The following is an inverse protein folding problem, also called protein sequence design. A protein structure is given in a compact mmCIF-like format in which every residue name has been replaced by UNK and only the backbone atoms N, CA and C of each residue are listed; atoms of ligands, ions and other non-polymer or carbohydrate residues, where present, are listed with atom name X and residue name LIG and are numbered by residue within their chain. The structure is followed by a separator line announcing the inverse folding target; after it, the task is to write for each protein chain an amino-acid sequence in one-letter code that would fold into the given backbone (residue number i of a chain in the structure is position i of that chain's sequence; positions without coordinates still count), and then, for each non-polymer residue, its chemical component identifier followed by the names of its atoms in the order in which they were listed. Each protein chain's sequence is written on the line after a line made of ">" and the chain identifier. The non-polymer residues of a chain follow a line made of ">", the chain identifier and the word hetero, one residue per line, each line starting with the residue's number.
data_IF_245836375301
#
_entry.id   IF_245836375301
#
_cell.length_a   1.000
_cell.length_b   1.000
_cell.length_c   1.000
_cell.angle_alpha   90.00
_cell.angle_beta   90.00
_cell.angle_gamma   90.00
#
_symmetry.space_group_name_H-M   'P 1'
#
loop_
_entity.id
_entity.type
_entity.pdbx_description
1 polymer ?
#
# COMPACT_ATOMS: atom_id res chain seq x y z
N UNK A 1 -35.51 2.87 0.23
CA UNK A 1 -35.25 1.31 0.05
C UNK A 1 -34.59 0.77 -1.25
N UNK A 2 -33.66 0.54 -1.35
CA UNK A 2 -33.54 -0.48 -2.47
C UNK A 2 -33.86 -1.62 -2.39
N UNK A 3 -34.37 -1.92 -3.77
CA UNK A 3 -35.43 -3.17 -3.89
C UNK A 3 -33.78 -4.70 -3.98
N UNK A 4 -34.16 -5.51 -3.06
CA UNK A 4 -33.71 -6.58 -2.82
C UNK A 4 -34.20 -7.30 -4.01
N UNK A 5 -33.48 -6.95 -5.32
CA UNK A 5 -34.31 -8.42 -6.11
C UNK A 5 -33.05 -9.47 -5.95
N UNK A 6 -34.01 -10.32 -6.00
CA UNK A 6 -32.97 -11.50 -5.54
C UNK A 6 -31.84 -12.16 -6.59
N UNK A 7 -31.18 -11.11 -7.06
CA UNK A 7 -30.02 -11.42 -8.29
C UNK A 7 -29.68 -12.96 -7.85
N UNK A 8 -30.32 -13.89 -9.03
CA UNK A 8 -30.32 -15.36 -9.23
C UNK A 8 -29.59 -15.46 -10.98
N UNK A 9 -29.00 -16.48 -10.76
CA UNK A 9 -28.20 -17.08 -12.10
C UNK A 9 -27.64 -16.07 -12.75
N UNK A 10 -27.50 -15.75 -14.45
CA UNK A 10 -27.03 -15.00 -14.96
C UNK A 10 -26.94 -13.33 -14.62
N UNK A 11 -28.16 -13.01 -14.32
CA UNK A 11 -28.59 -11.84 -13.84
C UNK A 11 -27.14 -11.17 -12.56
N UNK A 12 -27.04 -12.13 -12.09
CA UNK A 12 -26.33 -12.25 -10.97
C UNK A 12 -24.63 -12.21 -11.43
N UNK A 13 -24.56 -12.55 -12.76
CA UNK A 13 -23.29 -13.07 -13.18
C UNK A 13 -22.89 -11.16 -13.50
N UNK A 14 -23.68 -10.81 -14.20
CA UNK A 14 -23.87 -8.99 -14.85
C UNK A 14 -23.61 -8.35 -13.86
N UNK A 15 -24.62 -8.32 -13.02
CA UNK A 15 -24.23 -7.55 -11.44
C UNK A 15 -22.78 -7.32 -11.08
N UNK A 16 -22.08 -9.03 -10.86
CA UNK A 16 -20.75 -9.29 -10.28
C UNK A 16 -20.26 -8.21 -11.34
N UNK A 17 -19.99 -8.38 -12.59
CA UNK A 17 -19.24 -7.89 -13.97
C UNK A 17 -19.34 -6.76 -13.96
N UNK A 18 -20.43 -5.59 -13.57
CA UNK A 18 -20.35 -4.27 -13.19
C UNK A 18 -19.82 -4.11 -12.45
N UNK A 19 -19.98 -4.10 -11.06
CA UNK A 19 -19.40 -3.80 -10.05
C UNK A 19 -17.90 -3.69 -9.85
N UNK A 20 -17.44 -4.83 -10.52
CA UNK A 20 -16.24 -5.38 -10.57
C UNK A 20 -15.04 -4.15 -11.75
N UNK A 21 -16.13 -3.61 -12.49
CA UNK A 21 -15.57 -2.60 -13.21
C UNK A 21 -15.38 -1.31 -12.89
N UNK A 22 -16.72 -1.13 -12.11
CA UNK A 22 -16.64 0.05 -11.01
C UNK A 22 -15.48 -0.16 -10.03
N UNK A 23 -15.60 -1.19 -9.11
CA UNK A 23 -14.23 -0.67 -8.66
C UNK A 23 -13.21 -0.77 -9.27
N UNK A 24 -12.74 -1.66 -10.17
CA UNK A 24 -11.44 -1.17 -11.12
C UNK A 24 -11.29 0.49 -11.30
N UNK A 25 -12.14 0.95 -11.58
CA UNK A 25 -12.41 2.58 -11.92
C UNK A 25 -12.08 3.27 -11.05
N UNK A 26 -12.64 2.96 -9.73
CA UNK A 26 -12.85 3.89 -8.51
C UNK A 26 -10.83 3.79 -7.91
N UNK A 27 -10.40 2.53 -8.34
CA UNK A 27 -8.98 2.38 -7.65
C UNK A 27 -8.77 1.57 -6.26
N UNK A 28 -7.76 0.90 -6.22
CA UNK A 28 -7.58 0.17 -5.00
C UNK A 28 -7.44 0.96 -3.51
N UNK A 29 -7.11 2.39 -3.64
CA UNK A 29 -7.76 2.83 -2.21
C UNK A 29 -9.62 3.55 -1.70
N UNK A 30 -9.76 3.49 -2.90
CA UNK A 30 -11.67 3.86 -2.60
C UNK A 30 -12.61 2.92 -3.13
N UNK A 31 -11.85 1.40 -3.65
CA UNK A 31 -13.00 0.28 -3.53
C UNK A 31 -12.14 -1.10 -4.17
N UNK A 32 -11.51 -1.15 -2.71
CA UNK A 32 -10.55 -2.69 -2.58
C UNK A 32 -11.67 -3.71 -3.11
N UNK A 33 -10.85 -4.41 -4.35
CA UNK A 33 -11.56 -5.68 -4.24
C UNK A 33 -11.36 -6.94 -3.80
N UNK A 34 -12.28 -7.24 -3.09
CA UNK A 34 -12.63 -8.50 -1.96
C UNK A 34 -13.42 -9.22 -2.08
N UNK A 35 -13.33 -10.57 -1.98
CA UNK A 35 -14.89 -11.39 -1.77
C UNK A 35 -16.34 -10.84 -0.63
N UNK A 36 -15.50 -10.54 -0.04
CA UNK A 36 -16.32 -9.57 0.97
C UNK A 36 -16.46 -8.29 0.90
N UNK A 37 -16.26 -7.72 0.49
CA UNK A 37 -16.30 -6.07 -0.26
C UNK A 37 -17.55 -6.41 -1.02
N UNK A 38 -17.27 -7.44 -2.82
CA UNK A 38 -17.75 -7.92 -3.46
C UNK A 38 -19.31 -8.17 -2.25
N UNK A 39 -19.52 -9.18 -2.16
CA UNK A 39 -20.84 -9.70 -1.32
C UNK A 39 -21.19 -8.65 -0.37
N UNK A 40 -20.61 -7.61 0.28
CA UNK A 40 -21.42 -6.22 1.06
C UNK A 40 -22.28 -5.26 0.06
N UNK A 41 -21.47 -4.72 -0.98
CA UNK A 41 -21.87 -4.16 -2.17
C UNK A 41 -23.09 -4.47 -2.89
N UNK A 42 -23.31 -5.86 -3.14
CA UNK A 42 -24.19 -6.64 -3.82
C UNK A 42 -25.31 -7.28 -2.84
N UNK A 43 -25.40 -7.05 -1.54
CA UNK A 43 -26.15 -7.51 -0.41
C UNK A 43 -25.86 -8.74 -0.80
N UNK A 44 -25.46 -9.59 -0.85
CA UNK A 44 -25.47 -10.54 -0.89
C UNK A 44 -25.61 -11.59 0.52
N UNK A 45 -26.28 -12.58 1.01
CA UNK A 45 -26.63 -12.89 2.53
C UNK A 45 -25.33 -14.07 2.69
N UNK A 46 -24.90 -14.71 1.66
CA UNK A 46 -24.18 -16.06 1.69
C UNK A 46 -23.23 -15.86 0.98
N UNK A 47 -21.80 -15.87 1.17
CA UNK A 47 -20.17 -15.64 0.52
C UNK A 47 -20.12 -17.02 -0.53
N UNK A 48 -21.23 -18.06 -0.16
CA UNK A 48 -20.83 -18.85 -0.66
C UNK A 48 -21.62 -18.86 -2.29
N UNK A 49 -21.96 -18.28 -2.35
CA UNK A 49 -22.93 -17.73 -3.90
C UNK A 49 -21.20 -16.88 -4.77
N UNK A 50 -20.51 -16.36 -4.20
CA UNK A 50 -18.80 -16.17 -5.04
C UNK A 50 -18.10 -16.93 -4.79
N UNK A 51 -18.28 -18.40 -4.59
CA UNK A 51 -17.41 -19.41 -5.07
C UNK A 51 -17.54 -20.09 -6.37
N UNK A 52 -16.44 -20.86 -6.74
CA UNK A 52 -16.19 -21.14 -8.32
C UNK A 52 -16.15 -20.22 -9.21
N UNK A 53 -16.46 -20.50 -10.42
CA UNK A 53 -15.97 -19.59 -11.10
C UNK A 53 -16.19 -17.82 -11.19
N UNK A 54 -17.49 -17.26 -10.40
CA UNK A 54 -17.37 -16.28 -9.97
C UNK A 54 -16.25 -15.74 -8.85
N UNK A 55 -16.08 -16.68 -7.65
CA UNK A 55 -14.84 -16.73 -7.03
C UNK A 55 -13.57 -16.25 -7.62
N UNK A 56 -13.49 -16.85 -8.75
CA UNK A 56 -12.13 -16.58 -9.79
C UNK A 56 -12.03 -15.21 -10.35
N UNK A 57 -13.28 -14.68 -11.18
CA UNK A 57 -13.31 -13.39 -11.85
C UNK A 57 -13.11 -12.16 -10.51
N UNK A 58 -13.45 -12.32 -9.21
CA UNK A 58 -13.38 -11.89 -8.69
C UNK A 58 -11.79 -11.50 -8.33
N UNK A 59 -10.97 -12.53 -8.03
CA UNK A 59 -9.55 -13.01 -7.85
C UNK A 59 -9.15 -11.94 -9.30
N UNK A 60 -9.00 -12.78 -10.59
CA UNK A 60 -8.66 -12.01 -11.78
C UNK A 60 -8.92 -10.37 -11.79
N UNK A 61 -10.05 -9.79 -11.66
CA UNK A 61 -10.52 -8.43 -11.33
C UNK A 61 -9.33 -7.47 -9.95
N UNK A 62 -9.20 -8.23 -8.74
CA UNK A 62 -8.15 -7.70 -7.80
C UNK A 62 -6.96 -7.88 -8.36
N UNK A 63 -6.46 -9.04 -8.92
CA UNK A 63 -4.87 -9.12 -9.59
C UNK A 63 -4.88 -7.83 -10.89
N UNK A 64 -5.98 -7.70 -11.29
CA UNK A 64 -5.57 -6.56 -12.37
C UNK A 64 -5.81 -5.16 -11.88
N UNK A 65 -6.74 -5.04 -10.67
CA UNK A 65 -6.85 -4.11 -9.55
C UNK A 65 -5.43 -3.28 -9.13
N UNK A 66 -4.73 -4.20 -8.82
CA UNK A 66 -3.58 -4.81 -8.61
C UNK A 66 -2.51 -4.35 -9.26
N UNK A 67 -2.17 -4.66 -10.64
CA UNK A 67 -1.49 -4.34 -11.35
C UNK A 67 -1.77 -2.89 -12.04
N UNK A 68 -2.59 -2.50 -12.12
CA UNK A 68 -3.18 -1.05 -12.55
C UNK A 68 -2.54 0.12 -11.36
N UNK A 69 -2.74 -0.44 -9.86
CA UNK A 69 -2.07 0.50 -8.88
C UNK A 69 -0.82 0.38 -8.92
N UNK A 70 0.18 -0.12 -9.69
CA UNK A 70 1.72 -0.38 -9.35
C UNK A 70 2.31 -1.44 -8.34
N UNK A 71 1.13 -2.13 -7.92
CA UNK A 71 1.54 -2.95 -6.87
C UNK A 71 2.02 -4.82 -6.90
N UNK A 72 2.75 -5.70 -6.73
CA UNK A 72 2.76 -6.91 -7.09
C UNK A 72 1.59 -7.34 -6.78
N UNK A 73 0.94 -8.32 -7.38
CA UNK A 73 -0.34 -9.46 -7.11
C UNK A 73 -0.10 -10.45 -6.18
N UNK A 74 1.80 -10.93 -6.24
CA UNK A 74 2.04 -12.01 -5.44
C UNK A 74 2.68 -11.79 -4.21
N UNK A 75 2.49 -10.48 -4.13
CA UNK A 75 3.38 -9.69 -2.91
C UNK A 75 2.16 -9.28 -1.90
N UNK A 76 0.55 -9.23 -2.64
CA UNK A 76 -0.03 -9.22 -1.61
C UNK A 76 -1.22 -9.99 -1.56
N UNK A 77 -1.06 -11.72 -2.00
CA UNK A 77 -1.35 -12.88 -1.15
C UNK A 77 -0.63 -12.93 0.21
N UNK A 78 0.70 -12.86 -0.23
CA UNK A 78 1.85 -13.08 1.08
C UNK A 78 1.29 -11.02 2.01
N UNK A 79 0.78 -11.96 2.98
CA UNK A 79 1.03 -11.10 4.26
C UNK A 79 2.71 -11.44 4.57
N UNK A 80 3.65 -11.19 4.46
CA UNK A 80 5.10 -11.05 5.15
C UNK A 80 4.85 -11.28 5.90
N UNK A 81 5.12 -12.33 6.62
CA UNK A 81 5.03 -12.84 7.93
C UNK A 81 5.86 -12.01 8.64
N UNK A 82 4.41 -11.69 9.87
CA UNK A 82 4.93 -10.52 10.87
C UNK A 82 6.61 -10.62 10.83
N UNK A 83 7.51 -11.40 10.99
CA UNK A 83 8.77 -12.33 10.94
C UNK A 83 9.27 -11.30 9.89
N UNK A 84 9.22 -11.25 8.85
CA UNK A 84 9.40 -10.80 7.29
C UNK A 84 9.60 -9.22 7.65
N UNK A 85 8.44 -8.48 7.77
CA UNK A 85 8.30 -7.48 7.77
C UNK A 85 9.34 -6.45 8.97
N UNK A 86 9.00 -7.07 9.96
CA UNK A 86 10.24 -7.01 11.48
C UNK A 86 11.65 -7.25 11.05
N UNK A 87 12.39 -8.21 10.42
CA UNK A 87 13.15 -8.42 9.23
C UNK A 87 13.85 -7.19 8.48
N UNK A 88 12.57 -6.82 7.69
CA UNK A 88 12.79 -5.96 6.75
C UNK A 88 13.16 -4.31 7.58
N UNK A 89 11.80 -3.96 8.50
CA UNK A 89 12.09 -3.05 8.94
C UNK A 89 13.20 -2.80 10.30
N UNK A 90 14.05 -3.96 10.83
CA UNK A 90 15.15 -4.10 11.56
C UNK A 90 16.19 -3.55 10.36
N UNK A 91 16.28 -3.99 9.70
CA UNK A 91 17.20 -3.95 8.16
C UNK A 91 17.24 -1.94 8.00
N UNK A 92 16.23 -1.79 7.45
CA UNK A 92 15.92 -0.38 7.17
C UNK A 92 16.41 0.74 8.77
N UNK A 93 15.97 0.01 9.70
CA UNK A 93 16.14 0.74 11.02
C UNK A 93 17.82 0.89 11.15
N UNK A 94 18.59 -0.09 10.98
CA UNK A 94 20.02 -0.19 11.03
C UNK A 94 20.70 0.54 9.86
N UNK A 95 20.15 0.36 8.11
CA UNK A 95 20.85 1.56 7.11
C UNK A 95 20.11 3.00 7.90
N UNK A 96 19.33 3.35 8.37
CA UNK A 96 19.16 4.41 8.68
C UNK A 96 19.88 5.17 9.85
N UNK A 97 20.34 4.24 10.88
CA UNK A 97 21.07 4.64 11.67
C UNK A 97 22.46 4.84 11.15
N UNK A 98 23.28 3.71 10.44
CA UNK A 98 24.38 4.08 9.78
C UNK A 98 23.91 5.28 9.06
N UNK A 99 23.35 5.51 8.06
CA UNK A 99 23.18 7.13 7.40
C UNK A 99 23.25 8.45 8.55
N UNK A 100 22.76 8.08 9.16
CA UNK A 100 22.39 8.94 9.91
C UNK A 100 24.26 9.17 10.97
N UNK A 101 24.74 8.15 11.54
CA UNK A 101 25.96 8.28 11.99
C UNK A 101 27.33 8.43 10.77
N UNK A 102 27.31 8.39 9.62
CA UNK A 102 27.90 8.97 8.37
C UNK A 102 27.88 10.61 8.52
N UNK A 103 26.29 10.84 8.27
CA UNK A 103 26.02 12.56 8.60
C UNK A 103 26.44 13.09 9.70
N UNK A 104 26.89 12.50 10.56
CA UNK A 104 27.56 13.05 12.45
C UNK A 104 28.71 13.33 11.99
N UNK A 105 29.62 12.24 11.57
CA UNK A 105 30.84 12.04 11.18
C UNK A 105 31.16 13.60 9.83
N UNK A 106 30.57 13.23 9.03
CA UNK A 106 30.74 14.43 7.75
C UNK A 106 30.68 15.62 8.37
N UNK A 107 29.37 16.02 9.26
CA UNK A 107 29.33 17.39 9.67
C UNK A 107 30.03 17.57 10.78
N UNK A 108 30.27 16.69 11.86
CA UNK A 108 31.75 16.65 12.76
C UNK A 108 33.13 17.59 12.34
N UNK A 109 33.66 16.41 11.30
CA UNK A 109 34.50 16.78 10.45
C UNK A 109 34.86 18.45 9.44
N UNK A 110 33.09 18.85 9.17
CA UNK A 110 33.26 20.24 8.34
C UNK A 110 33.62 21.03 9.55
N UNK A 111 32.37 21.01 10.86
CA UNK A 111 32.57 21.39 11.87
C UNK A 111 34.17 21.94 12.37
N UNK A 112 34.95 20.83 12.65
CA UNK A 112 36.50 20.89 12.87
C UNK A 112 36.93 21.82 12.24
N UNK A 113 37.23 21.60 10.65
CA UNK A 113 37.94 22.68 10.05
C UNK A 113 37.32 23.67 9.70
N UNK A 114 36.26 24.19 9.80
CA UNK A 114 35.57 25.54 10.39
C UNK A 114 36.44 25.70 11.62
N UNK A 115 36.14 25.72 12.62
CA UNK A 115 36.57 25.89 13.73
C UNK A 115 38.57 26.07 13.83
N UNK A 116 38.94 25.42 12.95
CA UNK A 116 40.34 25.37 12.66
C UNK A 116 40.93 26.90 11.91
N UNK A 117 40.06 27.23 10.77
CA UNK A 117 39.75 28.15 10.10
C UNK A 117 39.63 29.36 11.05
N UNK A 118 39.64 29.11 11.74
CA UNK A 118 38.36 30.64 12.65
C UNK A 118 37.20 31.31 12.78
N UNK A 119 36.31 30.58 11.79
CA UNK A 119 35.06 29.99 11.45
C UNK A 119 34.05 30.48 12.61
N UNK A 120 33.27 31.13 12.90
CA UNK A 120 31.87 30.84 13.76
C UNK A 120 30.85 30.00 13.20
N UNK A 121 31.42 28.55 13.68
CA UNK A 121 30.54 27.33 13.08
C UNK A 121 29.00 27.78 12.88
N UNK A 122 28.70 28.36 14.63
CA UNK A 122 27.09 28.53 14.59
C UNK A 122 26.34 29.56 13.60
N UNK A 123 27.27 30.51 12.88
CA UNK A 123 26.92 31.44 11.72
C UNK A 123 26.34 30.89 10.68
N UNK A 124 27.36 29.82 10.44
CA UNK A 124 27.16 28.51 8.91
C UNK A 124 26.29 27.89 9.21
N UNK A 125 26.11 27.21 10.48
CA UNK A 125 24.80 26.29 10.67
C UNK A 125 23.28 26.88 10.60
N UNK A 126 23.15 28.09 11.15
CA UNK A 126 22.21 28.94 11.10
C UNK A 126 21.59 29.84 9.78
N UNK A 127 22.57 29.34 8.93
CA UNK A 127 22.49 30.08 7.40
C UNK A 127 21.52 28.84 6.94
N UNK A 128 22.25 27.67 7.48
CA UNK A 128 21.78 26.27 6.53
C UNK A 128 20.38 25.77 6.93
N UNK A 129 19.43 26.44 8.28
CA UNK A 129 18.55 25.70 9.03
C UNK A 129 17.19 26.18 7.71
N UNK A 130 16.93 25.21 7.18
CA UNK A 130 15.57 25.89 6.64
C UNK A 130 14.38 26.17 7.41
N UNK A 131 13.84 27.50 7.34
CA UNK A 131 12.62 28.01 7.62
C UNK A 131 11.88 27.59 7.45
#
# INVERSE_FOLDING_TARGET
>A
MVKRNSLRGPALDEAIDALLAEMISLGLKHAPISRPEVQRRLGLTSRATLVGERGQRIESARIKQLKESGRNPDNARSRRSHEDRIAHLQAENTNLIRQRDQLYEALMAISQRCLMQGLNVEDIFLSLRKS
#
